data_IF_114344515756
#
_entry.id   IF_114344515756
#
_cell.length_a   1.000
_cell.length_b   1.000
_cell.length_c   1.000
_cell.angle_alpha   90.00
_cell.angle_beta   90.00
_cell.angle_gamma   90.00
#
_symmetry.space_group_name_H-M   'P 1'
#
loop_
_entity.id
_entity.type
_entity.pdbx_description
1 polymer ?
#
# COMPACT_ATOMS: atom_id res chain seq x y z
N UNK A 1 5.05 36.36 6.94
CA UNK A 1 3.95 35.44 6.68
C UNK A 1 4.75 34.33 6.57
N UNK A 2 5.09 33.49 7.81
CA UNK A 2 5.51 31.98 7.67
C UNK A 2 4.20 30.99 7.75
N UNK A 3 4.70 30.12 6.41
CA UNK A 3 4.07 29.16 5.77
C UNK A 3 4.06 28.38 6.50
N UNK A 4 2.87 27.92 7.50
CA UNK A 4 3.12 26.56 8.57
C UNK A 4 2.55 25.62 7.78
N UNK A 5 4.42 24.68 7.16
CA UNK A 5 4.20 23.44 6.46
C UNK A 5 3.77 22.71 8.08
N UNK A 6 2.85 21.78 7.07
CA UNK A 6 2.68 20.78 8.75
C UNK A 6 3.88 19.61 8.95
N UNK A 7 3.94 19.13 9.87
CA UNK A 7 5.12 18.21 9.66
C UNK A 7 4.28 16.90 8.68
N UNK A 8 5.21 16.54 7.85
CA UNK A 8 4.90 15.57 7.03
C UNK A 8 4.74 14.07 8.04
N UNK A 9 4.05 13.51 7.79
CA UNK A 9 3.48 12.19 8.48
C UNK A 9 4.39 11.56 8.25
N UNK A 10 5.36 10.47 9.35
CA UNK A 10 6.30 9.41 9.10
C UNK A 10 6.21 8.94 7.83
N UNK A 11 6.59 8.56 6.69
CA UNK A 11 6.51 7.73 5.95
C UNK A 11 6.96 6.47 5.94
N UNK A 12 5.48 5.72 6.30
CA UNK A 12 5.44 4.57 6.81
C UNK A 12 5.94 3.16 6.08
N UNK A 13 7.41 3.27 6.32
CA UNK A 13 8.53 2.60 5.21
C UNK A 13 7.88 0.51 5.33
N UNK A 14 6.98 0.69 4.14
CA UNK A 14 6.74 -0.42 3.38
C UNK A 14 5.46 -0.33 3.80
N UNK A 15 4.43 -1.52 3.14
CA UNK A 15 3.26 -1.69 3.58
C UNK A 15 2.92 -2.99 4.68
N UNK A 16 2.19 -2.73 5.73
CA UNK A 16 1.15 -3.33 6.66
C UNK A 16 0.20 -3.80 6.34
N UNK A 17 0.00 -4.82 7.03
CA UNK A 17 -1.52 -5.46 7.13
C UNK A 17 -2.13 -4.96 7.93
N UNK A 18 -3.01 -3.85 7.54
CA UNK A 18 -3.96 -3.32 8.87
C UNK A 18 -4.90 -4.18 9.75
N UNK A 19 -4.64 -5.06 9.31
CA UNK A 19 -5.69 -6.41 10.35
C UNK A 19 -4.53 -6.91 11.48
N UNK A 20 -3.23 -7.14 11.28
CA UNK A 20 -2.50 -8.00 12.42
C UNK A 20 -0.70 -6.90 12.46
N UNK A 21 -0.93 -6.34 11.74
CA UNK A 21 0.39 -5.50 11.63
C UNK A 21 1.68 -6.25 10.75
N UNK A 22 1.22 -7.61 10.31
CA UNK A 22 2.52 -7.82 9.44
C UNK A 22 2.99 -7.37 8.22
N UNK A 23 4.31 -7.67 7.75
CA UNK A 23 4.49 -7.12 6.65
C UNK A 23 4.85 -8.25 5.76
N UNK A 24 4.13 -9.90 6.06
CA UNK A 24 4.06 -10.58 4.70
C UNK A 24 2.85 -10.25 4.16
N UNK A 25 3.71 -9.62 3.02
CA UNK A 25 2.33 -9.69 2.01
C UNK A 25 2.40 -10.08 0.88
N UNK A 26 2.68 -10.88 0.42
CA UNK A 26 2.58 -11.49 -1.26
C UNK A 26 1.55 -10.99 -2.20
N UNK A 27 2.16 -10.70 -3.22
CA UNK A 27 1.08 -10.01 -4.39
C UNK A 27 0.76 -11.64 -4.95
N UNK A 28 -0.68 -11.38 -4.92
CA UNK A 28 -1.38 -12.55 -5.32
C UNK A 28 -1.84 -12.50 -6.74
N UNK A 29 -2.39 -11.48 -7.51
CA UNK A 29 -2.36 -11.29 -8.38
C UNK A 29 -2.63 -9.24 -9.04
N UNK A 30 -1.70 -9.42 -9.98
CA UNK A 30 -1.91 -8.14 -11.10
C UNK A 30 -2.85 -7.84 -12.16
N UNK A 31 -3.06 -6.65 -11.88
CA UNK A 31 -4.14 -6.54 -12.80
C UNK A 31 -3.55 -4.95 -14.01
N UNK A 32 -2.59 -5.11 -14.89
CA UNK A 32 -3.35 -3.86 -15.75
C UNK A 32 -4.09 -3.02 -16.37
N UNK A 33 -4.15 -1.75 -15.87
CA UNK A 33 -5.50 -1.18 -16.32
C UNK A 33 -4.57 0.16 -17.30
N UNK A 34 -5.31 0.76 -18.03
CA UNK A 34 -4.93 2.34 -19.18
C UNK A 34 -4.05 3.15 -18.39
N UNK A 35 -4.23 3.57 -16.94
CA UNK A 35 -3.57 4.42 -15.87
C UNK A 35 -3.10 4.00 -14.88
N UNK A 36 -3.24 2.70 -14.54
CA UNK A 36 -2.68 2.53 -13.43
C UNK A 36 -2.71 0.38 -13.32
N UNK A 37 -1.41 0.18 -12.48
CA UNK A 37 -1.63 -1.31 -11.57
C UNK A 37 -2.12 -1.19 -10.89
N UNK A 38 -3.01 -2.22 -10.95
CA UNK A 38 -3.63 -2.82 -9.68
C UNK A 38 -2.75 -4.20 -9.36
N UNK A 39 -2.31 -4.16 -7.93
CA UNK A 39 -1.69 -5.12 -7.26
C UNK A 39 -2.65 -5.61 -6.03
N UNK A 40 -3.06 -7.02 -5.85
CA UNK A 40 -4.14 -7.73 -4.80
C UNK A 40 -2.97 -8.51 -4.04
N UNK A 41 -3.01 -8.35 -2.84
CA UNK A 41 -1.99 -8.81 -1.99
C UNK A 41 -2.77 -9.61 -0.91
N UNK A 42 -2.65 -10.93 -0.76
CA UNK A 42 -3.13 -11.55 0.71
C UNK A 42 -2.01 -11.59 1.97
N UNK A 43 -2.08 -11.15 3.12
CA UNK A 43 -1.42 -11.64 4.12
C UNK A 43 -1.57 -12.81 4.42
N UNK A 44 -0.24 -13.23 4.62
CA UNK A 44 -0.25 -14.71 5.00
C UNK A 44 -0.06 -14.93 6.85
N UNK A 45 0.00 -14.26 7.42
CA UNK A 45 -0.54 -14.07 8.71
C UNK A 45 -1.89 -14.35 9.39
N UNK A 46 -2.56 -13.49 8.58
CA UNK A 46 -3.99 -13.54 8.65
C UNK A 46 -4.97 -13.40 7.48
N UNK A 47 -4.71 -14.08 6.27
CA UNK A 47 -5.40 -14.16 5.08
C UNK A 47 -6.39 -12.75 4.57
N UNK A 48 -5.32 -11.39 5.26
CA UNK A 48 -6.56 -10.33 4.66
C UNK A 48 -5.99 -9.93 3.21
N UNK A 49 -6.86 -9.41 2.69
CA UNK A 49 -6.84 -8.91 1.50
C UNK A 49 -6.71 -7.62 1.18
N UNK A 50 -5.47 -7.31 0.61
CA UNK A 50 -5.04 -5.67 0.29
C UNK A 50 -5.02 -5.41 -0.93
N UNK A 51 -5.66 -4.25 -1.33
CA UNK A 51 -5.31 -3.85 -2.95
C UNK A 51 -4.34 -2.57 -3.36
N UNK A 52 -3.58 -2.76 -4.00
CA UNK A 52 -2.78 -1.43 -3.96
C UNK A 52 -2.84 -1.13 -5.51
N UNK A 53 -2.54 0.09 -6.01
CA UNK A 53 -2.37 1.07 -7.28
C UNK A 53 -1.61 1.77 -7.47
N UNK A 54 -0.99 1.57 -8.40
CA UNK A 54 0.42 2.23 -8.84
C UNK A 54 0.18 2.97 -9.90
N UNK A 55 0.23 4.27 -9.74
CA UNK A 55 -0.14 5.33 -11.03
C UNK A 55 1.09 5.00 -12.41
N UNK A 56 1.04 5.09 -13.23
CA UNK A 56 1.78 5.10 -14.12
C UNK A 56 1.72 6.57 -14.70
N UNK A 57 2.59 7.20 -13.99
CA UNK A 57 3.11 8.75 -15.03
C UNK A 57 3.66 8.72 -16.69
#
# INVERSE_FOLDING_TARGET
MQDRQPPEAPAVTGLQCPSCGGNDLPVWYTRKRLNKTLRMRICSGCGRRLITYERID
#
